data_IF_682348679271
#
_entry.id   IF_682348679271
#
_cell.length_a   1.000
_cell.length_b   1.000
_cell.length_c   1.000
_cell.angle_alpha   90.00
_cell.angle_beta   90.00
_cell.angle_gamma   90.00
#
_symmetry.space_group_name_H-M   'P 1'
#
loop_
_entity.id
_entity.type
_entity.pdbx_description
1 polymer ?
#
# COMPACT_ATOMS: atom_id res chain seq x y z
N UNK A 1 6.75 23.95 19.52
CA UNK A 1 8.04 24.65 18.60
C UNK A 1 7.70 25.84 17.71
N UNK A 2 6.05 25.74 16.83
CA UNK A 2 5.19 26.91 16.70
C UNK A 2 5.35 27.93 17.69
N UNK A 3 4.96 27.42 18.83
CA UNK A 3 4.95 28.24 19.76
C UNK A 3 6.23 29.59 20.15
N UNK A 4 7.03 28.59 20.02
CA UNK A 4 8.84 29.34 20.20
C UNK A 4 8.95 30.14 18.70
N UNK A 5 8.81 30.16 17.86
CA UNK A 5 8.54 31.02 16.53
C UNK A 5 8.15 32.09 16.51
N UNK A 6 6.02 31.77 17.11
CA UNK A 6 5.39 32.89 17.37
C UNK A 6 6.14 33.88 18.52
N UNK A 7 6.87 33.68 19.31
CA UNK A 7 7.46 34.15 20.39
C UNK A 7 8.73 34.63 19.64
N UNK A 8 9.48 34.11 19.38
CA UNK A 8 11.15 34.87 18.26
C UNK A 8 10.81 35.59 17.26
N UNK A 9 9.68 35.78 16.78
CA UNK A 9 8.92 36.73 15.83
C UNK A 9 8.59 38.18 15.84
N UNK A 10 8.21 38.21 17.17
CA UNK A 10 7.56 38.74 18.03
C UNK A 10 8.63 39.76 18.40
N UNK A 11 9.61 39.28 18.83
CA UNK A 11 10.92 39.90 19.19
C UNK A 11 11.79 40.85 18.17
N UNK A 12 11.72 40.43 17.23
CA UNK A 12 12.45 40.62 15.83
C UNK A 12 12.05 42.15 14.95
N UNK A 13 13.08 43.16 15.44
CA UNK A 13 12.58 44.44 15.39
C UNK A 13 12.35 44.93 14.15
N UNK A 14 12.90 44.67 12.97
CA UNK A 14 12.90 44.71 11.91
C UNK A 14 11.86 44.28 10.71
N UNK A 15 11.28 44.57 9.64
CA UNK A 15 10.33 43.62 8.64
C UNK A 15 10.93 43.01 7.78
N UNK A 16 12.38 43.27 7.57
CA UNK A 16 13.33 42.77 6.76
C UNK A 16 13.56 40.84 7.47
N UNK A 17 14.05 41.29 8.93
CA UNK A 17 14.39 39.84 9.73
C UNK A 17 13.28 39.14 9.51
N UNK A 18 11.59 39.59 10.10
CA UNK A 18 10.94 38.86 10.00
C UNK A 18 10.75 37.98 8.90
N UNK A 19 11.03 38.49 7.37
CA UNK A 19 10.81 37.97 6.63
C UNK A 19 11.78 36.66 6.31
N UNK A 20 13.22 36.96 6.24
CA UNK A 20 13.89 35.63 6.49
C UNK A 20 14.19 34.77 7.30
N UNK A 21 13.12 35.17 8.81
CA UNK A 21 12.65 34.39 9.54
C UNK A 21 11.56 33.33 8.89
N UNK A 22 10.73 33.24 8.68
CA UNK A 22 9.18 33.03 7.52
C UNK A 22 9.49 31.93 6.54
N UNK A 23 11.09 32.51 6.07
CA UNK A 23 11.96 31.84 4.41
C UNK A 23 12.07 30.46 5.25
N UNK A 24 13.16 30.99 6.45
CA UNK A 24 14.23 30.50 7.28
C UNK A 24 13.04 29.08 7.54
N UNK A 25 11.89 29.26 8.11
CA UNK A 25 10.84 28.19 8.93
C UNK A 25 10.44 27.56 8.01
N UNK A 26 9.95 27.90 7.07
CA UNK A 26 9.47 27.10 5.81
C UNK A 26 10.37 26.40 4.99
N UNK A 27 11.81 26.51 4.70
CA UNK A 27 12.94 26.01 4.41
C UNK A 27 12.74 24.71 5.44
N UNK A 28 13.03 24.70 6.91
CA UNK A 28 13.18 24.29 7.75
C UNK A 28 11.61 22.85 7.12
N UNK A 29 10.97 23.39 7.91
CA UNK A 29 9.52 22.50 7.00
C UNK A 29 9.44 22.04 6.35
N UNK A 30 9.73 22.29 5.26
CA UNK A 30 10.30 21.29 4.22
C UNK A 30 11.38 20.67 4.05
N UNK A 31 12.48 20.78 4.88
CA UNK A 31 13.14 20.05 5.22
C UNK A 31 12.64 18.76 6.09
N UNK A 32 12.16 19.13 7.10
CA UNK A 32 11.60 18.03 7.66
C UNK A 32 10.58 17.30 7.67
N UNK A 33 9.74 17.61 6.44
CA UNK A 33 8.56 16.63 6.01
C UNK A 33 8.92 16.00 4.53
N UNK A 34 10.43 16.36 4.14
CA UNK A 34 11.41 15.42 3.61
C UNK A 34 11.73 14.39 4.33
N UNK A 35 12.10 14.77 5.46
CA UNK A 35 12.99 13.68 5.82
C UNK A 35 11.91 12.52 6.45
N UNK A 36 10.90 13.38 6.84
CA UNK A 36 9.77 12.38 7.21
C UNK A 36 9.06 11.54 6.10
N UNK A 37 8.99 12.16 5.41
CA UNK A 37 8.36 11.39 3.76
C UNK A 37 9.58 10.01 3.05
N UNK A 38 11.30 11.12 3.05
CA UNK A 38 12.00 9.73 2.89
C UNK A 38 11.81 8.23 3.89
N UNK A 39 11.52 8.67 5.55
CA UNK A 39 11.70 7.94 6.50
C UNK A 39 10.51 7.11 6.22
N UNK A 40 9.24 7.72 5.27
CA UNK A 40 7.71 6.69 5.25
C UNK A 40 8.09 5.43 3.89
N UNK A 41 8.95 5.94 2.75
CA UNK A 41 9.25 5.50 1.60
C UNK A 41 10.43 3.85 2.43
N UNK A 42 11.27 3.99 3.24
CA UNK A 42 12.64 3.09 3.87
C UNK A 42 11.72 2.26 4.88
N UNK A 43 10.73 2.96 5.77
CA UNK A 43 10.38 2.11 7.11
C UNK A 43 8.88 2.50 7.01
N UNK A 44 8.59 0.58 7.53
CA UNK A 44 7.42 0.60 7.58
C UNK A 44 7.12 0.35 9.58
N UNK A 45 5.88 0.46 9.25
CA UNK A 45 5.52 -0.11 11.10
C UNK A 45 5.91 -1.49 11.50
N UNK A 46 6.46 -1.97 10.96
CA UNK A 46 6.70 -3.43 10.64
C UNK A 46 8.53 -3.72 10.50
N UNK A 47 9.06 -2.31 10.67
CA UNK A 47 10.25 -1.97 10.10
C UNK A 47 11.13 -1.63 8.28
N UNK A 48 12.26 -1.81 8.41
CA UNK A 48 12.88 -1.83 7.03
C UNK A 48 12.69 -3.16 6.30
N UNK A 49 13.17 -3.23 4.38
CA UNK A 49 13.23 -4.05 4.21
C UNK A 49 14.42 -4.65 4.45
N UNK A 50 14.78 -6.17 4.53
CA UNK A 50 16.00 -6.93 4.86
C UNK A 50 17.29 -6.29 3.85
N UNK A 51 18.23 -6.06 4.34
CA UNK A 51 19.50 -5.67 3.47
C UNK A 51 19.69 -6.68 2.80
N UNK A 52 20.28 -6.97 1.66
CA UNK A 52 21.05 -7.82 0.91
C UNK A 52 22.34 -8.59 1.58
N UNK A 53 22.47 -9.75 1.65
CA UNK A 53 23.51 -10.46 2.01
C UNK A 53 23.84 -11.08 0.84
N UNK A 54 25.38 -11.51 1.16
CA UNK A 54 26.25 -12.07 -0.13
C UNK A 54 25.41 -13.54 -0.59
N UNK A 55 24.87 -13.99 0.73
CA UNK A 55 23.91 -15.64 -0.29
C UNK A 55 22.17 -15.07 -0.60
N UNK A 56 22.29 -13.57 -0.62
CA UNK A 56 20.86 -13.33 -1.32
C UNK A 56 21.24 -13.23 -2.95
N UNK A 57 22.65 -13.10 -3.07
CA UNK A 57 22.91 -12.71 -4.47
C UNK A 57 23.38 -14.11 -5.26
N UNK A 58 23.08 -14.33 -6.43
CA UNK A 58 23.61 -15.07 -7.62
C UNK A 58 24.77 -15.51 -8.06
N UNK A 59 25.60 -16.70 -8.02
CA UNK A 59 26.83 -16.60 -8.22
C UNK A 59 27.49 -15.92 -9.49
N UNK A 60 26.52 -16.29 -10.62
CA UNK A 60 26.42 -15.20 -11.80
C UNK A 60 25.90 -14.08 -11.99
N UNK A 61 25.55 -13.29 -11.06
CA UNK A 61 24.92 -11.87 -10.66
C UNK A 61 26.05 -11.23 -11.56
N UNK A 62 25.27 -10.38 -12.14
CA UNK A 62 26.78 -9.08 -13.09
C UNK A 62 26.72 -8.26 -11.99
N UNK A 63 28.14 -7.60 -11.86
CA UNK A 63 28.31 -6.46 -11.26
C UNK A 63 27.73 -5.02 -11.74
N UNK A 64 26.91 -4.07 -11.67
CA UNK A 64 26.58 -3.49 -11.98
C UNK A 64 27.66 -2.00 -11.75
N UNK A 65 27.95 -1.08 -12.52
CA UNK A 65 28.08 0.51 -12.45
C UNK A 65 26.88 1.31 -12.00
N UNK A 66 26.34 1.55 -11.13
CA UNK A 66 25.76 2.86 -11.24
C UNK A 66 25.94 4.14 -11.33
N UNK A 67 25.61 5.07 -11.84
CA UNK A 67 26.00 6.55 -11.99
C UNK A 67 25.59 7.00 -10.81
N UNK A 68 26.89 7.97 -10.44
CA UNK A 68 26.49 8.64 -9.20
C UNK A 68 25.50 9.05 -8.98
N UNK A 69 24.74 9.48 -7.75
CA UNK A 69 23.57 10.03 -7.28
C UNK A 69 22.53 9.02 -8.45
N UNK A 70 22.50 8.39 -8.56
CA UNK A 70 21.62 7.15 -9.38
C UNK A 70 20.24 7.32 -8.56
N UNK A 71 20.27 6.18 -7.47
CA UNK A 71 19.45 5.83 -6.57
C UNK A 71 18.35 7.27 -6.24
N UNK A 72 18.83 8.27 -5.69
CA UNK A 72 18.85 9.55 -5.56
C UNK A 72 17.51 10.39 -6.71
N UNK A 73 18.14 10.02 -7.75
CA UNK A 73 17.59 10.35 -8.97
C UNK A 73 16.35 10.06 -8.95
N UNK A 74 16.66 8.09 -9.30
CA UNK A 74 15.60 7.52 -9.43
C UNK A 74 14.36 7.33 -8.50
N UNK A 75 14.80 7.98 -7.33
CA UNK A 75 13.36 8.16 -6.39
C UNK A 75 12.76 8.98 -6.63
N UNK A 76 13.18 9.76 -6.86
CA UNK A 76 12.53 11.35 -7.25
C UNK A 76 11.94 11.30 -8.66
N UNK A 77 11.86 10.62 -9.81
CA UNK A 77 11.68 10.58 -11.36
C UNK A 77 11.92 9.24 -11.74
N UNK A 78 11.51 7.63 -11.58
CA UNK A 78 11.84 6.95 -11.96
C UNK A 78 11.99 6.28 -13.73
N UNK A 79 10.91 6.60 -14.15
CA UNK A 79 10.54 7.20 -15.50
C UNK A 79 11.68 7.61 -16.11
N UNK A 80 12.08 8.92 -15.54
CA UNK A 80 13.19 10.25 -16.65
C UNK A 80 14.35 9.36 -15.92
N UNK A 81 14.87 8.80 -15.11
CA UNK A 81 16.07 8.52 -14.99
C UNK A 81 16.28 6.99 -15.58
N UNK A 82 15.42 5.74 -15.66
CA UNK A 82 15.42 5.05 -16.56
C UNK A 82 15.62 5.04 -17.92
N UNK A 83 14.40 6.11 -18.48
CA UNK A 83 14.94 6.49 -19.72
C UNK A 83 16.34 7.24 -20.26
N UNK A 84 16.41 8.14 -19.23
CA UNK A 84 18.12 8.54 -19.42
C UNK A 84 19.41 7.50 -19.48
N UNK A 85 18.62 6.25 -18.38
CA UNK A 85 20.42 5.10 -18.09
C UNK A 85 20.45 4.52 -19.39
N UNK A 86 19.19 3.76 -20.14
CA UNK A 86 19.03 3.12 -21.32
C UNK A 86 19.42 4.10 -22.64
N UNK A 87 19.87 4.94 -22.46
CA UNK A 87 20.12 6.09 -23.97
C UNK A 87 21.48 5.43 -23.52
N UNK A 88 22.38 5.63 -22.10
CA UNK A 88 23.99 5.39 -22.37
C UNK A 88 24.27 4.28 -21.95
N UNK A 89 23.52 3.43 -21.73
CA UNK A 89 23.39 1.87 -21.94
C UNK A 89 22.27 1.39 -22.36
N UNK A 90 22.32 0.90 -23.45
CA UNK A 90 20.83 0.11 -24.00
C UNK A 90 20.95 -1.63 -23.82
N UNK A 91 22.03 -2.11 -23.66
CA UNK A 91 21.71 -3.54 -22.50
C UNK A 91 20.27 -3.33 -21.32
N UNK A 92 20.24 -2.20 -20.89
CA UNK A 92 19.33 -1.91 -19.57
C UNK A 92 17.48 -1.99 -20.37
N UNK A 93 17.92 -2.17 -21.98
CA UNK A 93 16.42 -2.43 -22.10
C UNK A 93 15.87 -3.54 -21.94
N UNK A 94 16.63 -4.62 -21.78
CA UNK A 94 16.30 -5.49 -21.94
C UNK A 94 15.83 -6.26 -20.40
N UNK A 95 14.47 -6.27 -20.03
CA UNK A 95 13.76 -7.07 -19.01
C UNK A 95 14.44 -7.52 -18.14
N UNK A 96 15.52 -8.54 -18.36
CA UNK A 96 16.54 -9.37 -17.72
C UNK A 96 17.89 -8.16 -16.82
N UNK A 97 18.30 -7.45 -17.78
CA UNK A 97 19.07 -6.58 -17.55
C UNK A 97 18.86 -5.71 -15.93
N UNK A 98 17.55 -5.12 -16.65
CA UNK A 98 16.65 -4.13 -16.17
C UNK A 98 16.28 -4.42 -14.44
N UNK A 99 15.70 -5.77 -14.76
CA UNK A 99 15.50 -6.22 -13.33
C UNK A 99 16.37 -6.53 -12.23
N UNK A 100 17.60 -7.31 -12.66
CA UNK A 100 18.46 -7.42 -11.83
C UNK A 100 19.15 -5.99 -11.46
N UNK A 101 19.74 -4.86 -12.45
CA UNK A 101 20.00 -3.79 -12.03
C UNK A 101 19.12 -2.75 -11.24
N UNK A 102 18.09 -3.16 -11.26
CA UNK A 102 17.02 -2.51 -10.19
C UNK A 102 16.90 -3.21 -8.83
N UNK A 103 17.33 -4.57 -9.07
CA UNK A 103 16.98 -4.97 -7.56
C UNK A 103 18.26 -5.12 -7.21
N UNK A 104 19.68 -4.82 -7.32
CA UNK A 104 20.90 -5.10 -6.77
C UNK A 104 21.25 -3.84 -6.56
N UNK A 105 20.56 -2.52 -7.06
CA UNK A 105 21.00 -1.11 -6.61
C UNK A 105 20.25 -1.13 -5.33
N UNK A 106 21.49 -0.51 -4.11
CA UNK A 106 20.87 -0.14 -2.90
C UNK A 106 20.00 1.47 -2.96
N UNK A 107 19.51 1.24 -1.93
CA UNK A 107 18.63 2.70 -1.43
C UNK A 107 17.49 3.09 -2.63
N UNK A 108 16.98 2.09 -3.00
CA UNK A 108 15.84 2.62 -3.84
C UNK A 108 14.52 2.40 -3.22
N UNK A 109 13.70 3.24 -3.37
CA UNK A 109 12.51 3.45 -2.88
C UNK A 109 11.34 1.82 -3.05
N UNK A 110 10.87 1.08 -2.39
CA UNK A 110 9.98 0.17 -2.85
C UNK A 110 8.87 1.06 -3.49
N UNK A 111 8.54 2.49 -3.90
CA UNK A 111 7.06 3.30 -4.11
C UNK A 111 7.53 3.77 -5.83
N UNK A 112 8.95 3.53 -5.72
CA UNK A 112 9.75 4.19 -7.19
C UNK A 112 9.90 2.82 -8.26
N UNK A 113 10.08 2.36 -7.35
CA UNK A 113 10.38 0.81 -7.93
C UNK A 113 8.83 0.38 -8.65
N UNK A 114 8.01 0.11 -7.81
CA UNK A 114 6.58 -0.10 -8.55
C UNK A 114 5.83 0.57 -8.72
N UNK A 115 6.69 2.12 -8.97
CA UNK A 115 6.02 3.25 -9.99
C UNK A 115 6.74 3.07 -11.32
N UNK A 116 7.63 2.48 -11.40
CA UNK A 116 8.19 2.64 -12.67
C UNK A 116 8.28 0.94 -13.12
N UNK A 117 7.57 0.25 -12.50
CA UNK A 117 7.28 -1.10 -12.98
C UNK A 117 6.04 -0.84 -13.49
N UNK A 118 4.90 -0.56 -12.82
CA UNK A 118 3.41 -0.62 -13.37
C UNK A 118 3.10 1.35 -14.13
N UNK A 119 4.54 1.68 -14.53
CA UNK A 119 3.97 2.85 -15.27
C UNK A 119 4.11 2.17 -16.90
N UNK A 120 4.40 1.01 -17.05
CA UNK A 120 4.78 0.31 -18.90
C UNK A 120 3.30 -0.58 -18.71
N UNK A 121 3.38 -0.87 -20.03
CA UNK A 121 2.53 -1.95 -20.26
C UNK A 121 2.07 -3.05 -19.33
N UNK A 122 1.29 -4.25 -19.36
CA UNK A 122 1.09 -5.35 -18.62
C UNK A 122 2.17 -6.17 -18.92
N UNK A 123 2.06 -6.72 -19.73
CA UNK A 123 3.50 -7.68 -20.39
C UNK A 123 4.93 -7.22 -20.25
N UNK A 124 5.33 -6.05 -20.27
CA UNK A 124 6.43 -5.35 -19.52
C UNK A 124 6.65 -5.70 -18.67
N UNK A 125 5.37 -5.05 -17.52
CA UNK A 125 5.28 -5.20 -16.13
C UNK A 125 5.72 -6.46 -15.80
N UNK A 126 5.24 -7.50 -16.31
CA UNK A 126 5.32 -8.60 -15.70
C UNK A 126 6.83 -9.28 -16.22
N UNK A 127 7.21 -9.19 -17.29
CA UNK A 127 8.88 -9.64 -17.30
C UNK A 127 9.36 -8.91 -16.61
N UNK A 128 9.68 -7.64 -16.74
CA UNK A 128 10.25 -6.93 -15.80
C UNK A 128 10.58 -7.74 -14.16
N UNK A 129 9.43 -7.99 -13.70
CA UNK A 129 8.89 -8.22 -12.44
C UNK A 129 9.50 -9.63 -12.34
N UNK A 130 9.15 -10.62 -12.94
CA UNK A 130 9.13 -11.44 -13.17
C UNK A 130 11.27 -11.92 -12.73
N UNK A 131 12.07 -10.79 -13.39
CA UNK A 131 13.43 -10.73 -13.63
C UNK A 131 13.82 -10.47 -12.57
N UNK A 132 13.40 -8.98 -11.94
CA UNK A 132 13.80 -8.48 -10.55
C UNK A 132 13.60 -9.07 -9.15
N UNK A 133 12.33 -10.14 -9.12
CA UNK A 133 12.56 -11.26 -8.44
C UNK A 133 13.25 -12.41 -8.68
N UNK A 134 13.64 -13.02 -9.51
CA UNK A 134 14.46 -13.78 -10.23
C UNK A 134 15.93 -13.77 -10.10
N UNK A 135 16.42 -12.03 -9.52
CA UNK A 135 17.61 -11.94 -9.27
C UNK A 135 18.38 -12.11 -7.78
N UNK A 136 17.41 -12.57 -7.27
CA UNK A 136 17.86 -13.26 -5.49
C UNK A 136 18.45 -14.43 -6.15
N UNK A 137 18.86 -14.70 -5.29
CA UNK A 137 18.98 -16.04 -5.06
C UNK A 137 17.96 -16.84 -4.14
N UNK A 138 17.17 -17.87 -4.19
CA UNK A 138 16.06 -18.11 -4.08
C UNK A 138 16.50 -19.85 -3.80
N UNK A 139 17.12 -20.72 -4.11
CA UNK A 139 17.36 -21.58 -4.00
C UNK A 139 17.56 -21.99 -2.47
N UNK A 140 16.73 -23.20 -2.07
CA UNK A 140 16.94 -23.94 -0.53
C UNK A 140 15.99 -22.72 0.40
N UNK A 141 15.61 -21.64 -0.13
CA UNK A 141 14.76 -20.94 0.61
C UNK A 141 13.53 -20.54 0.91
N UNK A 142 13.03 -21.09 2.33
CA UNK A 142 11.31 -21.42 2.14
C UNK A 142 10.96 -20.35 1.69
N UNK A 143 9.24 -20.16 1.15
CA UNK A 143 8.21 -19.72 0.74
C UNK A 143 8.35 -17.95 1.44
N UNK A 144 8.17 -18.52 2.78
CA UNK A 144 8.26 -16.78 3.98
C UNK A 144 9.13 -15.92 3.87
N UNK A 145 10.54 -16.59 3.99
CA UNK A 145 11.77 -16.10 3.80
C UNK A 145 11.97 -15.39 2.08
N UNK A 146 11.82 -16.04 1.05
CA UNK A 146 11.23 -15.35 0.27
C UNK A 146 10.43 -14.41 -0.29
N UNK A 147 9.12 -14.70 0.59
CA UNK A 147 8.28 -13.56 0.59
C UNK A 147 8.56 -11.93 1.31
N UNK A 148 9.43 -12.82 2.46
CA UNK A 148 10.21 -11.29 3.04
C UNK A 148 11.17 -10.32 2.07
N UNK A 149 12.20 -11.19 1.78
CA UNK A 149 13.42 -10.60 1.04
C UNK A 149 12.36 -10.23 -0.57
N UNK A 150 11.80 -10.49 -0.68
CA UNK A 150 11.05 -10.27 -2.13
C UNK A 150 10.37 -8.95 -2.31
N UNK A 151 8.86 -9.38 -1.61
CA UNK A 151 7.87 -8.41 -1.69
C UNK A 151 7.90 -7.13 -0.46
N UNK A 152 9.03 -7.03 0.15
CA UNK A 152 9.65 -5.84 0.72
C UNK A 152 9.93 -4.94 0.10
N UNK A 153 10.49 -5.62 -1.45
CA UNK A 153 11.32 -4.32 -2.15
C UNK A 153 10.13 -3.67 -2.98
N UNK A 154 8.52 -3.83 -2.90
CA UNK A 154 8.01 -3.34 -3.66
C UNK A 154 6.53 -2.55 -3.33
N UNK A 155 6.11 -1.51 -3.05
CA UNK A 155 4.94 -0.75 -2.87
C UNK A 155 3.64 -1.33 -3.29
N UNK A 156 2.84 -2.11 -2.54
CA UNK A 156 1.50 -2.79 -2.93
C UNK A 156 0.85 -1.73 -3.47
N UNK A 157 -0.01 -1.79 -4.71
CA UNK A 157 -0.82 -1.01 -5.36
C UNK A 157 -2.15 -1.44 -4.61
N UNK A 158 -3.31 -0.29 -5.10
CA UNK A 158 -4.51 -0.61 -4.61
C UNK A 158 -5.67 -0.88 -5.88
N UNK A 159 -4.82 -1.96 -6.58
CA UNK A 159 -5.45 -2.33 -7.72
C UNK A 159 -5.33 -3.95 -7.72
N UNK A 160 -6.26 -4.39 -8.66
CA UNK A 160 -6.40 -6.42 -8.49
C UNK A 160 -5.45 -6.54 -9.88
N UNK A 161 -5.22 -6.23 -11.39
CA UNK A 161 -4.58 -6.54 -11.69
C UNK A 161 -2.93 -6.54 -11.50
N UNK A 162 -2.76 -4.96 -11.17
CA UNK A 162 -1.06 -5.21 -11.15
C UNK A 162 -0.87 -5.96 -9.54
N UNK A 163 -1.75 -6.64 -8.15
CA UNK A 163 -1.07 -7.09 -7.25
C UNK A 163 -1.31 -8.81 -8.01
N UNK A 164 -2.08 -9.03 -8.71
CA UNK A 164 -2.04 -10.43 -9.45
C UNK A 164 -0.51 -10.34 -10.20
N UNK A 165 0.02 -9.69 -11.11
CA UNK A 165 0.79 -9.46 -11.47
C UNK A 165 2.49 -9.35 -10.84
N UNK A 166 1.85 -8.92 -9.49
CA UNK A 166 3.16 -9.32 -8.39
C UNK A 166 3.17 -10.61 -7.73
N UNK A 167 2.44 -11.23 -7.89
CA UNK A 167 2.04 -12.57 -7.07
C UNK A 167 2.37 -13.35 -7.85
N UNK A 168 1.80 -13.48 -9.40
CA UNK A 168 2.17 -14.75 -10.19
C UNK A 168 3.58 -14.12 -10.60
N UNK A 169 4.29 -13.36 -10.75
CA UNK A 169 6.02 -12.87 -10.91
C UNK A 169 6.56 -13.52 -9.62
N UNK A 170 6.28 -13.13 -8.38
CA UNK A 170 6.94 -13.86 -7.27
C UNK A 170 6.78 -15.44 -7.45
N UNK A 171 5.64 -16.15 -7.34
CA UNK A 171 5.52 -17.27 -7.69
C UNK A 171 6.55 -17.97 -9.24
N UNK A 172 6.77 -17.42 -9.82
CA UNK A 172 7.19 -17.61 -11.35
C UNK A 172 8.60 -17.90 -10.86
N UNK A 173 8.81 -16.65 -10.42
CA UNK A 173 10.47 -16.61 -10.04
C UNK A 173 11.06 -17.52 -8.71
N UNK A 174 10.34 -17.59 -7.41
CA UNK A 174 10.26 -18.74 -6.61
C UNK A 174 10.45 -20.32 -7.42
N UNK A 175 8.88 -20.04 -8.11
CA UNK A 175 9.06 -21.74 -8.93
C UNK A 175 10.33 -22.15 -9.46
N UNK A 176 10.94 -21.33 -10.86
CA UNK A 176 11.93 -21.66 -11.79
C UNK A 176 13.30 -21.86 -11.05
N UNK A 177 13.50 -21.23 -9.37
CA UNK A 177 14.61 -22.28 -8.78
C UNK A 177 14.39 -23.04 -7.66
N UNK A 178 13.21 -23.23 -7.85
CA UNK A 178 12.88 -24.77 -6.57
C UNK A 178 12.16 -25.65 -7.34
N UNK A 179 12.17 -26.15 -8.67
CA UNK A 179 11.75 -26.93 -9.31
C UNK A 179 11.48 -28.22 -8.84
N UNK A 180 12.16 -28.75 -7.70
CA UNK A 180 12.52 -30.25 -7.23
C UNK A 180 11.08 -30.09 -6.11
N UNK A 181 10.32 -28.95 -5.73
CA UNK A 181 8.99 -29.05 -5.32
C UNK A 181 8.14 -29.18 -5.72
N UNK A 182 7.11 -30.21 -5.00
CA UNK A 182 5.74 -30.41 -6.20
C UNK A 182 4.37 -29.42 -6.22
N UNK A 183 4.53 -28.26 -5.11
CA UNK A 183 3.73 -27.19 -4.77
C UNK A 183 3.70 -26.41 -6.39
N UNK A 184 2.55 -26.16 -7.11
CA UNK A 184 2.60 -25.21 -7.93
C UNK A 184 2.40 -23.63 -7.79
N UNK A 185 2.66 -23.26 -9.04
CA UNK A 185 2.74 -21.45 -8.72
C UNK A 185 1.44 -21.07 -8.18
N UNK A 186 0.44 -21.20 -8.43
CA UNK A 186 -0.83 -21.09 -7.83
C UNK A 186 -0.46 -21.02 -6.28
N UNK A 187 0.00 -22.15 -5.81
CA UNK A 187 -0.13 -22.49 -4.09
C UNK A 187 0.91 -21.71 -3.92
N UNK A 188 2.06 -21.83 -4.51
CA UNK A 188 3.49 -20.56 -3.97
C UNK A 188 2.93 -18.97 -3.74
N UNK A 189 2.02 -17.96 -4.90
CA UNK A 189 1.30 -17.37 -4.53
C UNK A 189 0.25 -17.18 -3.69
N UNK A 190 -0.38 -18.35 -3.28
CA UNK A 190 -1.76 -18.42 -2.06
C UNK A 190 -0.19 -18.44 -0.67
N UNK A 191 0.38 -18.81 -0.86
CA UNK A 191 1.42 -18.92 0.42
C UNK A 191 1.94 -17.51 0.66
N UNK A 192 2.06 -16.78 -0.64
CA UNK A 192 3.15 -15.36 -0.23
C UNK A 192 1.97 -14.41 0.44
N UNK A 193 0.59 -14.56 -0.21
CA UNK A 193 -0.38 -14.41 0.14
C UNK A 193 -0.62 -13.98 1.22
N UNK A 194 -0.75 -14.98 2.08
CA UNK A 194 -1.06 -15.55 3.17
C UNK A 194 0.29 -15.23 3.99
N UNK A 195 1.07 -14.71 3.80
CA UNK A 195 2.20 -14.22 4.06
C UNK A 195 2.37 -12.44 4.58
N UNK A 196 1.50 -12.14 3.24
CA UNK A 196 1.28 -10.03 3.31
C UNK A 196 -0.07 -10.13 4.02
N UNK A 197 -0.73 -11.01 4.34
CA UNK A 197 -1.94 -10.95 5.12
C UNK A 197 -1.83 -10.75 6.74
N UNK A 198 -1.31 -11.99 6.81
CA UNK A 198 -0.49 -11.99 8.25
C UNK A 198 0.18 -10.80 8.67
N UNK A 199 1.33 -10.43 7.86
CA UNK A 199 1.77 -9.11 8.35
C UNK A 199 1.14 -8.02 8.35
N UNK A 200 0.08 -7.83 7.62
CA UNK A 200 -0.52 -6.75 7.46
C UNK A 200 -1.63 -6.60 8.67
N UNK A 201 -2.23 -7.86 8.94
CA UNK A 201 -3.02 -7.91 10.04
C UNK A 201 -2.36 -8.19 11.64
N UNK A 202 -0.68 -8.13 11.57
CA UNK A 202 -0.14 -7.80 12.74
C UNK A 202 0.26 -6.81 13.77
N UNK A 203 -1.00 -6.68 14.21
CA UNK A 203 -1.11 -5.41 15.21
C UNK A 203 -0.87 -5.91 16.44
N UNK A 204 -0.43 -4.86 17.33
CA UNK A 204 0.47 -4.93 18.83
C UNK A 204 -0.64 -5.81 19.90
N UNK A 205 -2.25 -5.70 19.34
CA UNK A 205 -2.87 -6.09 20.55
C UNK A 205 -3.87 -7.26 19.94
N UNK A 206 -3.82 -7.66 18.64
CA UNK A 206 -4.63 -9.07 18.02
C UNK A 206 -3.81 -9.18 16.62
N UNK A 207 -3.46 -10.36 16.99
CA UNK A 207 -2.23 -10.80 15.71
C UNK A 207 -3.60 -12.39 15.24
N UNK A 208 -4.18 -12.78 13.99
CA UNK A 208 -4.47 -13.93 13.64
C UNK A 208 -3.98 -15.02 13.91
N UNK A 209 -4.95 -15.65 14.63
CA UNK A 209 -4.22 -17.51 15.14
C UNK A 209 -4.22 -18.18 14.27
N UNK A 210 -2.84 -19.04 14.88
CA UNK A 210 -2.30 -20.07 14.14
C UNK A 210 -3.18 -20.73 13.54
N UNK A 211 -4.85 -21.17 13.63
CA UNK A 211 -5.28 -21.67 13.24
C UNK A 211 -6.15 -21.14 12.21
N UNK A 212 -6.80 -19.88 12.42
CA UNK A 212 -7.20 -18.92 11.31
C UNK A 212 -6.20 -19.06 10.07
N UNK A 213 -4.82 -18.49 10.45
CA UNK A 213 -3.98 -18.64 9.26
C UNK A 213 -3.90 -19.96 8.54
N UNK A 214 -4.03 -20.98 9.05
CA UNK A 214 -3.53 -22.41 8.29
C UNK A 214 -4.74 -22.79 7.81
N UNK A 215 -6.36 -22.09 8.26
CA UNK A 215 -7.69 -21.96 7.21
C UNK A 215 -7.01 -21.23 5.72
N UNK A 216 -6.64 -20.17 5.95
CA UNK A 216 -6.23 -19.65 5.04
C UNK A 216 -5.25 -20.43 3.83
N UNK A 217 -4.68 -21.06 3.99
CA UNK A 217 -4.14 -22.24 3.32
C UNK A 217 -4.61 -23.45 3.24
N UNK A 218 -5.89 -23.64 3.32
CA UNK A 218 -6.37 -25.29 3.41
C UNK A 218 -6.79 -25.48 1.98
N UNK A 219 -6.35 -24.46 0.83
CA UNK A 219 -6.17 -25.51 -0.61
C UNK A 219 -4.71 -25.86 -0.98
N UNK A 220 -3.83 -25.39 -0.33
CA UNK A 220 -2.23 -25.48 -0.44
C UNK A 220 -1.73 -26.91 0.01
N UNK A 221 -1.78 -27.86 -0.92
CA UNK A 221 -0.79 -29.17 -0.67
C UNK A 221 0.41 -29.25 0.07
N UNK A 222 0.32 -28.72 0.88
CA UNK A 222 1.83 -28.61 2.10
C UNK A 222 1.14 -28.99 3.23
N UNK A 223 2.66 -29.54 3.84
CA UNK A 223 2.07 -30.46 5.00
C UNK A 223 1.92 -29.30 6.23
N UNK A 224 0.58 -29.68 7.32
CA UNK A 224 0.31 -28.82 8.27
C UNK A 224 1.07 -28.21 9.32
N UNK A 225 2.44 -29.23 9.76
CA UNK A 225 3.81 -28.67 10.72
C UNK A 225 4.62 -27.26 9.12
N UNK A 226 4.26 -27.37 8.22
CA UNK A 226 5.00 -25.88 7.60
C UNK A 226 4.54 -25.18 7.91
N UNK A 227 3.17 -25.34 7.38
CA UNK A 227 1.82 -24.32 7.79
C UNK A 227 2.43 -24.07 9.15
N UNK A 228 2.37 -24.14 10.34
CA UNK A 228 2.55 -23.80 11.12
C UNK A 228 4.20 -23.07 11.75
N UNK A 229 4.67 -23.84 11.29
CA UNK A 229 6.35 -23.14 10.75
C UNK A 229 6.64 -21.63 10.40
N UNK A 230 5.93 -21.95 9.17
CA UNK A 230 5.69 -20.52 8.22
C UNK A 230 5.20 -19.17 9.64
N UNK A 231 4.22 -20.07 10.17
CA UNK A 231 3.10 -19.16 10.87
C UNK A 231 4.16 -18.55 12.06
N UNK A 232 4.90 -19.60 13.18
CA UNK A 232 5.80 -18.71 13.98
C UNK A 232 6.98 -17.96 13.37
N UNK A 233 7.33 -18.34 12.47
CA UNK A 233 8.35 -17.41 11.55
C UNK A 233 7.67 -16.16 11.39
N UNK A 234 6.48 -15.93 10.34
CA UNK A 234 6.73 -14.36 10.21
C UNK A 234 5.64 -13.70 11.88
N UNK A 235 5.45 -14.80 12.98
CA UNK A 235 5.41 -14.12 14.30
C UNK A 235 6.21 -13.49 14.75
N UNK A 236 7.44 -14.08 14.48
CA UNK A 236 8.92 -13.60 14.40
C UNK A 236 9.58 -12.42 13.65
N UNK A 237 9.44 -13.05 12.50
CA UNK A 237 10.12 -12.17 11.45
C UNK A 237 9.08 -11.15 10.37
N UNK A 238 8.15 -10.77 10.48
CA UNK A 238 6.87 -10.14 9.54
C UNK A 238 7.36 -10.02 7.97
N UNK A 239 6.78 -9.80 7.01
CA UNK A 239 7.74 -8.44 6.05
C UNK A 239 6.98 -7.86 6.24
N UNK A 240 7.80 -6.74 6.08
CA UNK A 240 7.61 -4.88 5.97
C UNK A 240 6.81 -4.83 4.59
N UNK A 241 5.76 -4.18 5.00
CA UNK A 241 4.79 -3.75 3.85
C UNK A 241 4.67 -2.24 3.08
N UNK A 242 5.28 -2.34 2.26
CA UNK A 242 4.91 -0.41 1.59
C UNK A 242 3.62 -0.86 1.02
N UNK A 243 2.97 0.51 0.67
CA UNK A 243 1.45 0.93 0.16
C UNK A 243 1.74 1.86 -0.43
N UNK A 244 1.58 1.72 -1.71
CA UNK A 244 0.94 2.87 -2.75
C UNK A 244 -0.11 4.10 -2.56
N UNK A 245 -0.92 3.37 -1.61
CA UNK A 245 -2.14 4.22 -1.72
C UNK A 245 -2.10 4.79 -0.28
N UNK A 246 -1.49 4.79 0.55
CA UNK A 246 -1.36 5.26 2.34
C UNK A 246 0.02 5.15 2.78
N UNK A 247 -0.09 5.84 3.90
CA UNK A 247 1.44 5.91 4.84
C UNK A 247 1.92 4.56 5.30
N UNK A 248 3.00 4.18 5.03
CA UNK A 248 3.43 2.57 5.29
C UNK A 248 4.31 2.92 6.87
N UNK A 249 4.55 4.05 7.47
CA UNK A 249 4.64 4.12 8.72
C UNK A 249 3.60 4.05 9.83
N UNK A 250 2.40 3.84 9.39
CA UNK A 250 1.55 4.07 10.23
C UNK A 250 0.45 2.64 10.46
N UNK A 251 0.52 2.43 11.26
CA UNK A 251 -0.30 0.24 11.65
C UNK A 251 -1.45 1.01 10.90
N UNK A 252 -2.13 -0.11 9.90
CA UNK A 252 -3.18 -0.07 9.44
C UNK A 252 -4.42 0.00 10.03
N UNK A 253 -5.55 0.47 9.95
CA UNK A 253 -6.64 1.15 10.81
C UNK A 253 -7.63 0.45 10.07
N UNK A 254 -7.66 -0.83 9.81
CA UNK A 254 -9.37 -1.47 9.33
C UNK A 254 -10.66 -1.34 9.82
N UNK A 255 -10.52 -1.28 11.16
CA UNK A 255 -11.80 -1.21 12.40
C UNK A 255 -11.86 0.28 12.46
N UNK A 256 -12.09 1.25 11.37
CA UNK A 256 -12.56 2.60 11.94
C UNK A 256 -14.13 3.20 12.08
N UNK A 257 -14.43 3.73 12.67
CA UNK A 257 -15.63 4.68 13.12
C UNK A 257 -15.58 6.22 13.17
N UNK A 258 -16.56 6.71 13.54
CA UNK A 258 -16.61 8.22 13.45
C UNK A 258 -17.29 8.96 12.75
N UNK A 259 -17.69 10.32 13.33
CA UNK A 259 -18.47 11.39 12.17
C UNK A 259 -17.66 11.86 11.19
N UNK A 260 -18.76 12.11 9.91
CA UNK A 260 -18.19 12.63 9.14
C UNK A 260 -19.48 13.65 8.65
N UNK A 261 -19.44 14.43 7.79
CA UNK A 261 -20.51 15.27 7.09
C UNK A 261 -20.85 14.55 5.93
N UNK A 262 -22.27 14.35 5.69
CA UNK A 262 -22.09 14.21 4.46
C UNK A 262 -23.04 15.00 3.29
N UNK A 263 -23.01 15.31 2.31
CA UNK A 263 -24.37 16.08 0.88
C UNK A 263 -25.44 15.47 1.04
N UNK A 264 -26.62 15.87 1.87
CA UNK A 264 -27.87 15.17 1.55
C UNK A 264 -28.66 15.01 0.29
N UNK A 265 -29.38 14.84 -0.36
CA UNK A 265 -30.07 14.94 -1.49
C UNK A 265 -30.88 16.36 -1.88
N UNK A 266 -32.01 16.18 -1.93
CA UNK A 266 -33.00 17.57 -2.07
C UNK A 266 -32.88 18.22 -1.40
N UNK A 267 -32.13 18.54 0.17
CA UNK A 267 -31.67 19.50 0.32
C UNK A 267 -29.98 19.91 0.47
N UNK A 268 -29.61 20.32 -0.27
CA UNK A 268 -27.94 20.69 -0.37
C UNK A 268 -27.09 21.12 0.82
N UNK A 269 -28.08 20.32 2.15
CA UNK A 269 -26.96 20.27 3.62
C UNK A 269 -26.36 19.77 3.58
N UNK A 270 -24.69 19.98 4.45
CA UNK A 270 -23.92 19.32 5.27
C UNK A 270 -24.89 18.00 6.42
N UNK A 271 -25.43 16.68 6.04
CA UNK A 271 -25.46 16.11 7.73
C UNK A 271 -24.51 15.42 8.26
N UNK A 272 -24.47 15.72 9.22
CA UNK A 272 -23.40 15.04 10.10
C UNK A 272 -23.94 13.39 10.60
N UNK A 273 -23.10 12.37 10.34
CA UNK A 273 -23.86 11.05 10.59
C UNK A 273 -22.34 10.24 10.77
N UNK A 274 -23.00 9.20 11.91
CA UNK A 274 -21.96 8.04 12.25
C UNK A 274 -21.39 7.00 10.83
N UNK A 275 -20.33 6.83 10.95
CA UNK A 275 -19.54 6.52 9.71
C UNK A 275 -18.88 4.74 10.53
N UNK A 276 -19.37 3.54 10.29
CA UNK A 276 -18.20 2.60 10.69
C UNK A 276 -17.93 1.85 8.91
N UNK A 277 -16.58 1.28 9.00
CA UNK A 277 -15.98 0.23 8.94
C UNK A 277 -16.68 -1.27 8.63
N UNK A 278 -17.30 -2.00 7.86
CA UNK A 278 -17.48 -3.08 8.03
C UNK A 278 -16.70 -4.29 7.08
N UNK A 279 -15.35 -4.42 7.61
CA UNK A 279 -15.10 -5.56 7.03
C UNK A 279 -15.75 -6.82 6.82
N UNK A 280 -16.16 -7.09 7.12
CA UNK A 280 -16.99 -8.74 6.85
C UNK A 280 -17.54 -8.52 5.20
N UNK A 281 -18.37 -7.37 4.72
CA UNK A 281 -18.71 -7.30 3.46
C UNK A 281 -17.97 -6.08 2.60
N UNK A 282 -16.62 -5.52 3.34
CA UNK A 282 -15.87 -4.38 2.74
C UNK A 282 -16.61 -2.70 2.44
N UNK A 283 -17.50 -2.63 3.30
CA UNK A 283 -18.46 -1.34 3.10
C UNK A 283 -17.80 -0.86 4.41
N UNK A 284 -18.56 1.13 3.59
CA UNK A 284 -18.61 2.29 4.54
C UNK A 284 -20.37 2.01 5.33
N UNK A 285 -20.68 1.58 6.01
CA UNK A 285 -21.73 2.32 6.23
C UNK A 285 -22.07 3.69 7.09
N UNK A 286 -23.36 4.35 7.03
CA UNK A 286 -23.58 5.18 7.64
C UNK A 286 -24.75 5.03 8.01
N UNK A 287 -24.85 5.95 9.07
CA UNK A 287 -25.78 5.43 10.51
C UNK A 287 -26.48 7.22 10.88
N UNK A 288 -27.56 7.09 11.22
CA UNK A 288 -27.97 8.80 11.78
C UNK A 288 -27.28 8.93 12.65
N UNK A 289 -26.85 8.28 13.81
CA UNK A 289 -26.06 8.25 14.88
C UNK A 289 -25.26 7.41 15.70
N UNK A 290 -24.53 7.33 15.97
CA UNK A 290 -23.33 6.25 17.14
C UNK A 290 -24.26 5.50 17.77
N UNK A 291 -25.19 5.06 17.55
CA UNK A 291 -26.34 4.55 18.66
C UNK A 291 -26.38 2.99 17.69
N UNK A 292 -26.14 3.61 16.02
CA UNK A 292 -26.89 2.60 15.23
C UNK A 292 -27.83 1.71 15.01
N UNK A 293 -28.98 2.61 15.67
CA UNK A 293 -30.19 1.88 15.06
C UNK A 293 -30.96 2.33 13.66
N UNK A 294 -30.47 3.25 13.69
CA UNK A 294 -30.75 3.35 12.10
C UNK A 294 -29.54 3.47 11.13
N UNK A 295 -29.55 2.45 10.41
CA UNK A 295 -28.81 2.65 9.12
C UNK A 295 -29.40 3.41 8.01
N UNK A 296 -29.00 3.96 7.32
CA UNK A 296 -29.23 4.72 6.45
C UNK A 296 -28.65 4.82 4.75
N UNK A 297 -27.14 3.66 5.06
CA UNK A 297 -26.72 3.25 3.66
C UNK A 297 -25.42 2.69 3.88
N UNK A 298 -24.81 2.48 2.80
CA UNK A 298 -23.80 1.86 2.61
C UNK A 298 -22.71 2.45 1.07
N UNK A 299 -21.26 2.33 1.52
CA UNK A 299 -20.69 2.56 0.27
C UNK A 299 -20.05 1.64 0.65
N UNK A 300 -19.68 0.57 -0.98
CA UNK A 300 -18.83 -0.50 -1.27
C UNK A 300 -17.69 0.26 -1.20
N UNK A 301 -16.75 -0.26 -0.76
CA UNK A 301 -14.82 -0.31 -0.52
C UNK A 301 -14.68 -0.79 -1.49
N UNK A 302 -15.07 -2.69 -1.94
CA UNK A 302 -14.79 -3.16 -2.81
C UNK A 302 -14.05 -2.84 -4.15
N UNK A 303 -13.15 -3.00 -4.61
CA UNK A 303 -12.39 -2.69 -5.65
C UNK A 303 -13.11 -0.73 -6.44
N UNK A 304 -12.92 0.11 -5.10
CA UNK A 304 -12.82 1.34 -5.19
C UNK A 304 -11.41 2.36 -4.30
N UNK A 305 -11.20 3.52 -4.75
CA UNK A 305 -10.16 4.48 -4.36
C UNK A 305 -11.04 5.70 -3.73
N UNK A 306 -10.56 5.81 -2.80
CA UNK A 306 -10.83 7.09 -1.92
C UNK A 306 -9.65 8.02 -2.02
N UNK A 307 -9.80 9.45 -2.29
CA UNK A 307 -9.32 10.11 -2.71
C UNK A 307 -9.03 11.63 -1.89
N UNK A 308 -8.03 12.24 -1.09
CA UNK A 308 -8.52 13.14 -0.13
C UNK A 308 -8.14 14.69 -1.16
N UNK A 309 -9.48 15.77 -1.20
CA UNK A 309 -9.26 16.96 -2.17
C UNK A 309 -8.94 17.86 -1.15
N UNK A 310 -7.77 18.45 -1.37
CA UNK A 310 -7.56 19.76 -0.74
C UNK A 310 -7.92 20.84 -1.62
N UNK A 311 -8.67 21.94 -1.29
CA UNK A 311 -9.44 22.98 -1.07
C UNK A 311 -8.73 24.40 -0.91
N UNK A 312 -8.69 25.13 -2.08
CA UNK A 312 -8.90 26.79 -1.86
C UNK A 312 -9.79 27.48 -1.00
N UNK A 313 -9.57 28.22 -0.06
CA UNK A 313 -10.07 28.69 1.03
C UNK A 313 -11.40 28.90 1.14
N UNK A 314 -12.13 29.02 -0.28
CA UNK A 314 -14.07 28.75 -0.53
C UNK A 314 -14.80 27.34 0.13
N UNK A 315 -13.80 26.27 -0.29
CA UNK A 315 -14.30 25.07 -0.44
C UNK A 315 -14.08 24.34 0.99
N UNK A 316 -14.72 23.53 1.47
CA UNK A 316 -14.11 22.66 2.87
C UNK A 316 -13.45 21.38 2.06
N UNK A 317 -12.41 21.22 2.79
CA UNK A 317 -11.36 19.50 2.71
C UNK A 317 -12.61 18.69 2.62
N UNK A 318 -12.05 17.63 1.82
CA UNK A 318 -13.24 16.38 1.94
C UNK A 318 -12.50 15.04 1.53
N UNK A 319 -12.90 14.18 1.55
CA UNK A 319 -12.64 12.80 0.64
C UNK A 319 -13.72 12.59 -0.40
N UNK A 320 -13.31 11.94 -1.41
CA UNK A 320 -14.36 11.16 -1.98
C UNK A 320 -14.06 9.61 -2.66
N UNK A 321 -14.73 9.05 -2.47
CA UNK A 321 -14.87 7.65 -3.07
C UNK A 321 -15.17 7.04 -4.29
N UNK A 322 -14.46 6.67 -5.20
CA UNK A 322 -14.95 6.37 -6.37
C UNK A 322 -14.84 4.81 -6.54
N UNK A 323 -15.29 3.73 -7.93
CA UNK A 323 -14.97 2.75 -8.35
C UNK A 323 -14.27 2.81 -9.22
N UNK A 324 -12.98 1.78 -9.10
CA UNK A 324 -11.93 2.01 -10.33
C UNK A 324 -12.58 1.79 -11.57
N UNK A 325 -14.17 0.88 -11.73
CA UNK A 325 -14.77 0.99 -13.30
C UNK A 325 -15.70 2.11 -12.97
N UNK A 326 -15.62 3.34 -12.49
CA UNK A 326 -16.71 4.31 -12.66
C UNK A 326 -18.51 3.99 -12.14
N UNK A 327 -18.69 2.53 -11.63
CA UNK A 327 -20.02 2.02 -11.90
C UNK A 327 -20.64 3.41 -10.35
N UNK A 328 -21.73 2.62 -10.10
CA UNK A 328 -22.22 3.22 -8.73
C UNK A 328 -21.69 2.45 -7.56
N UNK A 329 -21.71 3.25 -6.64
CA UNK A 329 -21.11 3.20 -5.23
C UNK A 329 -21.61 2.48 -3.97
N UNK A 330 -22.79 3.01 -4.14
CA UNK A 330 -23.92 2.50 -2.92
C UNK A 330 -25.10 2.55 -3.11
N UNK A 331 -25.48 2.02 -1.51
CA UNK A 331 -26.94 1.67 -1.81
C UNK A 331 -27.45 2.51 -0.09
N UNK A 332 -28.95 3.27 -0.53
CA UNK A 332 -29.64 4.15 0.48
C UNK A 332 -30.37 2.88 1.28
N UNK A 333 -30.35 2.64 2.59
CA UNK A 333 -31.60 1.88 3.10
C UNK A 333 -32.86 3.08 3.25
N UNK A 334 -34.37 2.08 2.80
CA UNK A 334 -35.17 3.02 3.37
C UNK A 334 -35.64 2.69 4.56
N UNK A 335 -36.82 3.73 5.04
CA UNK A 335 -37.45 3.61 6.39
C UNK A 335 -37.77 2.43 6.85
N UNK A 336 -38.19 1.66 5.81
CA UNK A 336 -38.60 -0.30 5.42
C UNK A 336 -37.76 -0.92 5.86
N UNK A 337 -36.44 -0.86 5.39
CA UNK A 337 -35.06 -1.65 5.84
C UNK A 337 -34.25 -2.10 4.37
N UNK A 338 -35.23 -1.90 3.55
CA UNK A 338 -34.77 -2.59 2.15
C UNK A 338 -33.76 -0.98 1.53
N UNK A 339 -32.67 -2.02 1.07
CA UNK A 339 -31.61 -1.57 0.86
C UNK A 339 -31.89 -1.29 -1.12
N UNK A 340 -31.79 0.11 -1.65
CA UNK A 340 -31.71 0.67 -2.85
C UNK A 340 -30.45 1.24 -2.95
N UNK A 341 -30.19 0.61 -4.55
CA UNK A 341 -28.69 0.97 -5.29
C UNK A 341 -29.22 2.24 -5.87
N UNK A 342 -27.95 3.28 -5.61
CA UNK A 342 -27.43 4.62 -5.24
C UNK A 342 -27.47 4.94 -7.07
N UNK A 343 -28.14 6.12 -7.45
CA UNK A 343 -27.36 6.55 -9.13
C UNK A 343 -25.99 7.30 -8.48
N UNK A 344 -25.24 7.14 -7.48
CA UNK A 344 -24.11 8.34 -7.32
C UNK A 344 -22.96 7.09 -7.81
N UNK A 345 -22.01 7.60 -8.87
CA UNK A 345 -21.11 7.34 -8.49
C UNK A 345 -19.62 7.73 -8.10
N UNK A 346 -19.84 8.60 -7.28
CA UNK A 346 -19.13 8.73 -6.54
C UNK A 346 -19.98 9.68 -5.08
N UNK A 347 -18.83 9.10 -3.84
CA UNK A 347 -19.54 9.45 -2.33
C UNK A 347 -18.72 10.79 -1.99
N UNK A 348 -18.98 11.39 -1.20
CA UNK A 348 -18.53 12.96 -0.79
C UNK A 348 -18.47 12.83 0.40
N UNK A 349 -17.64 12.91 1.44
CA UNK A 349 -17.95 13.03 2.84
C UNK A 349 -17.18 14.14 3.12
N UNK A 350 -16.55 15.00 4.31
CA UNK A 350 -16.39 15.69 4.90
C UNK A 350 -15.91 15.43 6.33
N UNK A 351 -14.65 15.87 6.55
CA UNK A 351 -14.28 15.65 8.39
C UNK A 351 -14.49 17.35 9.13
N UNK A 352 -13.91 17.00 10.24
CA UNK A 352 -13.66 18.25 10.82
C UNK A 352 -12.13 18.79 11.17
N UNK A 353 -11.32 18.07 10.36
CA UNK A 353 -9.85 18.17 10.61
C UNK A 353 -9.18 17.62 9.74
N UNK A 354 -8.00 17.82 8.72
CA UNK A 354 -7.29 17.47 7.86
C UNK A 354 -6.62 15.82 7.97
N UNK A 355 -6.75 15.77 9.49
CA UNK A 355 -5.81 14.67 10.00
C UNK A 355 -7.10 13.91 10.49
N UNK A 356 -8.11 13.75 10.32
CA UNK A 356 -9.01 13.09 10.42
C UNK A 356 -9.59 12.54 9.46
N UNK A 357 -9.59 13.43 7.96
CA UNK A 357 -9.91 12.84 6.57
C UNK A 357 -9.27 12.21 5.85
N UNK A 358 -7.64 12.21 6.21
CA UNK A 358 -6.43 11.48 5.77
C UNK A 358 -6.18 9.71 6.58
N UNK A 359 -6.82 10.13 7.50
CA UNK A 359 -6.98 8.83 8.25
C UNK A 359 -8.19 8.25 7.69
N UNK A 360 -8.90 8.25 7.46
CA UNK A 360 -10.37 7.77 6.56
C UNK A 360 -10.19 7.48 5.07
N UNK A 361 -9.32 8.35 4.19
CA UNK A 361 -8.86 8.20 3.07
C UNK A 361 -8.07 6.75 3.24
N UNK A 362 -6.96 6.83 4.00
CA UNK A 362 -6.15 5.57 4.40
C UNK A 362 -6.56 4.48 4.58
N UNK A 363 -7.64 3.81 5.74
CA UNK A 363 -8.35 3.41 6.16
C UNK A 363 -9.66 2.88 5.07
N UNK A 364 -9.78 3.67 3.96
CA UNK A 364 -10.87 2.80 3.11
C UNK A 364 -10.34 2.27 2.00
N UNK A 365 -9.45 3.14 1.72
CA UNK A 365 -8.01 2.07 0.87
C UNK A 365 -7.34 0.72 0.93
N UNK A 366 -7.42 1.16 2.41
CA UNK A 366 -6.64 -0.29 3.23
C UNK A 366 -7.83 -1.37 2.91
N UNK A 367 -9.18 -0.87 3.33
CA UNK A 367 -10.26 -2.33 3.28
C UNK A 367 -10.67 -2.36 1.83
N UNK A 368 -10.52 -1.79 0.68
CA UNK A 368 -10.13 -1.96 -0.67
C UNK A 368 -9.19 -2.94 -0.93
N UNK A 369 -8.27 -2.55 -0.79
CA UNK A 369 -6.97 -3.85 -0.78
C UNK A 369 -7.22 -5.07 -0.23
N UNK A 370 -7.74 -5.12 1.46
CA UNK A 370 -7.58 -5.79 1.61
C UNK A 370 -8.44 -7.05 1.38
N UNK A 371 -9.76 -6.16 0.28
CA UNK A 371 -11.01 -7.17 -0.16
C UNK A 371 -10.67 -7.86 -1.62
N UNK A 372 -9.33 -6.93 -2.65
CA UNK A 372 -8.36 -7.83 -3.35
C UNK A 372 -7.72 -9.05 -2.35
N UNK A 373 -6.95 -9.00 -1.28
CA UNK A 373 -5.64 -9.87 -1.23
C UNK A 373 -7.21 -11.41 -0.47
N UNK A 374 -8.22 -10.57 0.09
CA UNK A 374 -9.43 -11.61 0.63
C UNK A 374 -9.53 -12.52 -0.64
N UNK A 375 -10.21 -12.33 -1.27
CA UNK A 375 -10.21 -12.73 -3.11
C UNK A 375 -9.10 -13.51 -3.32
N UNK A 376 -8.01 -13.05 -3.52
CA UNK A 376 -6.94 -14.32 -3.53
C UNK A 376 -6.96 -15.27 -2.98
N UNK A 377 -7.01 -15.50 -1.44
CA UNK A 377 -7.25 -16.31 -0.41
C UNK A 377 -8.85 -17.79 -0.57
N UNK A 378 -9.61 -16.49 -0.98
CA UNK A 378 -11.02 -17.22 -1.62
C UNK A 378 -11.23 -18.15 -2.73
N UNK A 379 -11.00 -17.16 -3.78
CA UNK A 379 -11.18 -18.18 -5.10
C UNK A 379 -10.24 -18.93 -5.75
N UNK A 380 -9.45 -19.04 -5.17
CA UNK A 380 -8.27 -20.61 -5.36
C UNK A 380 -8.61 -21.51 -4.49
N UNK A 381 -9.95 -22.16 -3.93
CA UNK A 381 -10.83 -23.32 -4.40
C UNK A 381 -11.04 -23.29 -5.61
N UNK A 382 -10.26 -24.46 -5.95
CA UNK A 382 -10.75 -25.29 -7.59
C UNK A 382 -10.69 -26.66 -6.86
#
# INVERSE_FOLDING_TARGET
MYHLFQIYSNLCGSASQKLNLEDSFQKFERLVAKNMSDNSEIFTWLGKAPDLTENDIQIDCVTHFYPENFAFRFNEDPIKEISKIIKENKDLNDSRNLGNFLFMCPELYARSITKFIFSNKDEISKSLLYFFFSSANLEYRTIHEASRLLLSRIAFPNNQIQISIIFDAFAAAYHSMNTYSEITTKEIAQVAVSCVVFSIFKSKTDILSQNEYIKILDNVKMQEGLKKDIYECLKAKPIPIFFMFASSLDEPNYSKSGYLKKIGGAIKGKTKRWFLIDNSKFTLKYYKDETKKQILGEVELAGSVTTYVSTTKKDQEHLVIKKLNGGPIGFKISKDGHPKRSNHTEYIAYGNDTETLKSWVSACNFVSFWSILNEFTKKRKV
#
